data_IF_578542850828
#
_entry.id   IF_578542850828
#
_cell.length_a   1.000
_cell.length_b   1.000
_cell.length_c   1.000
_cell.angle_alpha   90.00
_cell.angle_beta   90.00
_cell.angle_gamma   90.00
#
_symmetry.space_group_name_H-M   'P 1'
#
loop_
_entity.id
_entity.type
_entity.pdbx_description
1 polymer ?
#
# COMPACT_ATOMS: atom_id res chain seq x y z
N UNK A 1 0.22 -4.96 -11.30
CA UNK A 1 -0.69 -4.62 -10.38
C UNK A 1 -1.38 -3.78 -9.63
N UNK A 2 -2.36 -3.62 -8.94
CA UNK A 2 -3.33 -2.53 -8.76
C UNK A 2 -3.37 -2.07 -7.26
N UNK A 3 -3.12 -0.83 -6.96
CA UNK A 3 -3.15 -0.56 -5.40
C UNK A 3 -4.67 0.99 -5.92
N UNK A 4 -5.37 -0.02 -4.39
CA UNK A 4 -6.30 1.04 -4.22
C UNK A 4 -5.64 2.37 -3.05
N UNK A 5 -5.79 3.24 -3.08
CA UNK A 5 -5.19 4.58 -2.68
C UNK A 5 -6.54 5.09 -1.57
N UNK A 6 -6.83 4.90 -0.46
CA UNK A 6 -7.22 5.57 0.59
C UNK A 6 -7.54 6.85 0.28
N UNK A 7 -8.88 7.43 0.47
CA UNK A 7 -8.95 8.70 0.85
C UNK A 7 -8.06 9.91 1.41
N UNK A 8 -7.34 9.07 2.40
CA UNK A 8 -6.71 9.60 3.06
C UNK A 8 -4.88 10.42 2.56
N UNK A 9 -4.95 9.94 2.14
CA UNK A 9 -3.81 9.77 0.79
C UNK A 9 -3.75 10.78 -0.53
N UNK A 10 -5.62 11.08 -1.03
CA UNK A 10 -5.95 11.37 -1.95
C UNK A 10 -4.73 12.56 -2.56
N UNK A 11 -4.15 13.72 -1.71
CA UNK A 11 -3.72 14.64 -2.19
C UNK A 11 -1.72 14.57 -2.49
N UNK A 12 -1.46 13.07 -1.88
CA UNK A 12 -0.10 13.05 -1.90
C UNK A 12 0.21 11.93 -2.89
N UNK A 13 -1.39 11.19 -3.57
CA UNK A 13 -1.05 9.77 -4.25
C UNK A 13 -0.16 10.66 -5.82
N UNK A 14 -0.02 11.33 -5.73
CA UNK A 14 -0.32 12.17 -7.38
C UNK A 14 1.42 12.36 -7.03
N UNK A 15 2.39 12.62 -6.00
CA UNK A 15 3.78 12.89 -5.74
C UNK A 15 4.35 11.14 -5.73
N UNK A 16 3.52 9.84 -5.13
CA UNK A 16 4.12 8.81 -5.57
C UNK A 16 4.19 8.30 -7.00
N UNK A 17 3.10 8.64 -7.69
CA UNK A 17 2.70 8.19 -8.78
C UNK A 17 3.55 8.88 -10.26
N UNK A 18 4.52 10.01 -9.75
CA UNK A 18 5.38 10.93 -10.26
C UNK A 18 6.78 10.37 -10.19
N UNK A 19 6.64 9.38 -8.81
CA UNK A 19 8.10 8.94 -8.80
C UNK A 19 7.84 7.92 -9.67
N UNK A 20 7.06 6.89 -9.85
CA UNK A 20 6.84 5.55 -10.53
C UNK A 20 7.05 5.79 -11.99
N UNK A 21 6.51 6.96 -12.36
CA UNK A 21 6.56 7.59 -13.64
C UNK A 21 7.98 7.85 -14.40
N UNK A 22 8.39 8.20 -13.29
CA UNK A 22 9.94 9.18 -13.70
C UNK A 22 10.74 8.11 -13.68
N UNK A 23 11.05 7.17 -13.08
CA UNK A 23 11.97 6.01 -12.24
C UNK A 23 12.06 5.09 -13.47
N UNK A 24 11.16 4.98 -14.83
CA UNK A 24 11.57 3.94 -15.78
C UNK A 24 10.20 2.37 -15.31
N UNK A 25 9.78 2.66 -14.22
CA UNK A 25 9.34 1.54 -13.09
C UNK A 25 8.01 0.73 -14.11
N UNK A 26 7.33 1.93 -14.94
CA UNK A 26 6.13 1.44 -15.78
C UNK A 26 6.48 0.54 -17.11
N UNK A 27 8.35 0.46 -17.40
CA UNK A 27 8.73 -0.18 -18.46
C UNK A 27 8.81 -1.95 -18.63
N UNK A 28 9.26 -2.05 -16.55
CA UNK A 28 9.61 -3.19 -15.60
C UNK A 28 8.17 -3.68 -15.18
N UNK A 29 6.80 -3.41 -15.27
CA UNK A 29 5.70 -3.78 -14.36
C UNK A 29 4.76 -2.43 -14.52
N UNK A 30 3.63 -3.18 -15.13
CA UNK A 30 2.33 -2.56 -15.26
C UNK A 30 1.61 -2.67 -13.70
N UNK A 31 1.96 -1.25 -13.24
CA UNK A 31 0.98 -0.56 -11.91
C UNK A 31 -0.10 0.55 -11.86
N UNK A 32 -0.91 0.08 -11.35
CA UNK A 32 -2.22 1.32 -11.25
C UNK A 32 -2.35 1.78 -9.99
N UNK A 33 -2.41 2.82 -10.26
CA UNK A 33 -3.19 3.81 -8.85
C UNK A 33 -4.54 4.12 -9.25
N UNK A 34 -5.40 3.73 -8.05
CA UNK A 34 -6.63 3.64 -8.16
C UNK A 34 -7.04 4.40 -6.99
N UNK A 35 -8.05 5.42 -7.01
CA UNK A 35 -8.72 5.96 -6.29
C UNK A 35 -9.77 5.34 -5.61
N UNK A 36 -10.58 5.76 -4.44
CA UNK A 36 -11.89 5.57 -4.45
C UNK A 36 -13.45 5.65 -5.46
N UNK A 37 -12.77 7.27 -5.92
CA UNK A 37 -13.79 7.23 -7.07
C UNK A 37 -13.94 6.75 -8.16
N UNK A 38 -13.23 6.32 -8.80
CA UNK A 38 -12.61 5.22 -9.97
C UNK A 38 -13.02 4.19 -9.79
N UNK A 39 -13.49 4.01 -8.52
CA UNK A 39 -13.75 2.42 -8.01
C UNK A 39 -15.46 2.44 -7.70
N UNK A 40 -15.99 3.67 -7.40
CA UNK A 40 -17.16 4.05 -6.94
C UNK A 40 -17.05 2.94 -5.21
N UNK A 41 -16.44 3.49 -4.59
CA UNK A 41 -16.52 3.59 -3.01
C UNK A 41 -16.34 4.44 -2.45
N UNK A 42 -17.44 5.21 -1.34
CA UNK A 42 -17.77 5.63 -1.02
C UNK A 42 -16.88 6.68 0.08
N UNK A 43 -16.06 7.97 0.57
CA UNK A 43 -15.54 8.23 1.25
C UNK A 43 -15.24 8.24 2.41
N UNK A 44 -16.46 7.96 2.44
CA UNK A 44 -16.73 7.38 4.39
C UNK A 44 -16.86 6.26 4.47
N UNK A 45 -16.09 5.33 3.91
CA UNK A 45 -16.55 3.84 4.08
C UNK A 45 -15.98 3.48 5.00
N UNK A 46 -16.21 2.25 5.81
CA UNK A 46 -15.47 1.90 7.16
C UNK A 46 -13.94 1.19 6.36
N UNK A 47 -13.44 0.74 7.55
CA UNK A 47 -12.16 0.41 7.52
C UNK A 47 -12.23 -1.36 6.31
N UNK A 48 -13.33 -1.57 7.29
CA UNK A 48 -13.85 -3.07 7.09
C UNK A 48 -14.07 -3.17 5.72
N UNK A 49 -15.09 -2.13 5.25
CA UNK A 49 -15.85 -2.38 3.85
C UNK A 49 -14.62 -1.77 3.07
N UNK A 50 -13.66 -1.42 2.90
CA UNK A 50 -12.26 -1.00 2.48
C UNK A 50 -11.99 -2.11 2.14
N UNK A 51 -11.24 -2.81 3.33
CA UNK A 51 -10.45 -3.70 2.87
C UNK A 51 -11.03 -5.47 2.52
N UNK A 52 -11.91 -5.50 2.61
CA UNK A 52 -12.85 -6.40 1.97
C UNK A 52 -13.13 -6.13 0.18
N UNK A 53 -13.15 -4.78 -0.24
CA UNK A 53 -12.94 -4.76 -1.63
C UNK A 53 -12.11 -4.67 -2.01
N UNK A 54 -11.01 -4.11 -1.16
CA UNK A 54 -9.90 -4.32 -1.63
C UNK A 54 -8.87 -5.19 -2.31
N UNK A 55 -9.64 -6.55 -1.18
CA UNK A 55 -8.88 -8.10 -1.02
C UNK A 55 -10.20 -8.67 -2.21
N UNK A 56 -11.26 -8.90 -2.43
CA UNK A 56 -12.12 -9.29 -3.56
C UNK A 56 -11.74 -8.40 -5.18
N UNK A 57 -11.19 -7.11 -4.89
CA UNK A 57 -10.50 -6.57 -6.47
C UNK A 57 -9.53 -6.92 -6.65
N UNK A 58 -8.50 -7.85 -6.09
CA UNK A 58 -7.34 -7.93 -5.83
C UNK A 58 -6.44 -6.56 -5.59
N UNK A 59 -6.42 -6.01 -5.46
CA UNK A 59 -5.53 -4.27 -5.19
C UNK A 59 -5.09 -4.53 -3.76
N UNK A 60 -3.94 -3.95 -3.55
CA UNK A 60 -3.20 -3.47 -2.73
C UNK A 60 -3.82 -2.46 -2.21
N UNK A 61 -4.27 -2.19 -0.83
CA UNK A 61 -4.76 -1.12 -0.04
C UNK A 61 -3.74 -0.01 0.51
N UNK A 62 -3.52 0.78 0.12
CA UNK A 62 -2.60 1.91 0.38
C UNK A 62 -2.93 2.90 1.35
N UNK A 63 -3.21 3.33 2.88
CA UNK A 63 -3.28 4.21 3.45
C UNK A 63 -2.66 5.11 4.24
N UNK A 64 -2.71 6.30 4.43
CA UNK A 64 -1.68 6.60 6.24
C UNK A 64 -2.35 5.96 7.07
N UNK A 65 -1.67 6.36 7.86
CA UNK A 65 -2.07 5.53 9.32
C UNK A 65 -3.34 6.11 9.89
N UNK A 66 -4.51 5.20 9.79
CA UNK A 66 -5.57 6.06 10.16
C UNK A 66 -6.32 5.39 11.78
N UNK A 67 -5.49 6.20 12.60
CA UNK A 67 -5.93 6.07 13.76
C UNK A 67 -7.41 5.87 13.72
N UNK A 68 -8.29 4.71 13.60
CA UNK A 68 -9.51 4.68 13.77
C UNK A 68 -9.64 3.34 15.37
N UNK A 69 -9.45 3.91 16.06
CA UNK A 69 -9.67 2.84 17.54
C UNK A 69 -10.99 2.33 17.43
N UNK A 70 -11.34 1.03 17.21
CA UNK A 70 -12.49 0.37 17.63
C UNK A 70 -13.00 -0.81 16.65
N UNK A 71 -13.74 -1.90 17.04
CA UNK A 71 -13.88 -2.77 16.28
C UNK A 71 -13.69 -2.65 14.82
N UNK A 72 -14.12 -1.70 14.00
CA UNK A 72 -13.66 -1.81 12.61
C UNK A 72 -12.59 -1.30 12.52
N UNK A 73 -11.64 -1.06 12.97
CA UNK A 73 -10.41 -0.42 12.85
C UNK A 73 -10.13 -1.31 11.79
N UNK A 74 -9.01 -0.80 10.72
CA UNK A 74 -7.92 -1.42 9.94
C UNK A 74 -7.09 -2.38 10.48
N UNK A 75 -6.54 -2.25 11.80
CA UNK A 75 -5.65 -3.58 12.65
C UNK A 75 -6.77 -4.44 13.21
N UNK A 76 -7.77 -4.47 13.24
CA UNK A 76 -8.62 -5.26 13.90
C UNK A 76 -9.47 -6.25 12.95
N UNK A 77 -9.69 -5.36 11.34
CA UNK A 77 -10.26 -5.99 10.37
C UNK A 77 -9.05 -7.07 10.18
N UNK A 78 -7.65 -6.83 9.86
CA UNK A 78 -6.17 -7.71 9.16
C UNK A 78 -6.42 -8.31 10.14
N UNK A 79 -6.47 -8.36 10.96
CA UNK A 79 -6.60 -9.00 12.41
C UNK A 79 -7.48 -11.01 12.26
N UNK A 80 -8.61 -10.56 11.92
CA UNK A 80 -10.13 -11.34 12.39
C UNK A 80 -10.12 -11.91 10.63
N UNK A 81 -9.22 -10.95 9.82
CA UNK A 81 -9.83 -11.68 8.37
C UNK A 81 -8.79 -11.92 7.21
N UNK A 82 -7.73 -11.62 7.75
CA UNK A 82 -6.26 -11.79 6.59
C UNK A 82 -6.11 -14.15 7.06
N UNK A 83 -6.20 -14.25 5.60
CA UNK A 83 -5.83 -15.45 4.81
C UNK A 83 -4.53 -15.45 4.34
N UNK A 84 -4.31 -17.07 4.36
CA UNK A 84 -2.80 -17.05 3.38
C UNK A 84 -2.90 -16.52 2.21
N UNK A 85 -3.85 -15.91 1.48
CA UNK A 85 -4.02 -15.57 0.16
C UNK A 85 -4.06 -13.95 0.57
N UNK A 86 -4.52 -13.26 1.36
CA UNK A 86 -5.20 -12.03 1.36
C UNK A 86 -3.45 -11.07 0.98
N UNK A 87 -4.02 -10.15 0.42
CA UNK A 87 -2.81 -9.33 -0.09
C UNK A 87 -2.43 -8.23 1.02
N UNK A 88 -1.05 -7.74 1.04
CA UNK A 88 -1.03 -6.83 2.23
C UNK A 88 -1.27 -5.55 1.98
N UNK A 89 -1.36 -4.86 3.35
CA UNK A 89 -1.87 -3.76 3.69
C UNK A 89 -0.39 -2.81 3.67
N UNK A 90 -0.32 -1.68 3.05
CA UNK A 90 0.24 -0.79 2.96
C UNK A 90 0.16 0.67 3.85
N UNK A 91 1.16 0.77 5.11
CA UNK A 91 0.63 2.00 5.23
C UNK A 91 1.82 2.76 5.56
N UNK A 92 2.09 4.27 5.20
CA UNK A 92 2.53 5.20 5.00
C UNK A 92 2.49 5.94 6.28
N UNK A 93 3.22 5.91 6.94
CA UNK A 93 3.68 6.28 8.24
C UNK A 93 3.85 7.71 8.63
N UNK A 94 4.86 8.35 7.58
CA UNK A 94 4.54 10.23 8.34
C UNK A 94 4.51 10.83 6.31
N UNK A 95 3.17 10.66 6.49
CA UNK A 95 2.48 11.17 4.78
C UNK A 95 3.56 13.06 4.82
N UNK A 96 3.76 13.74 6.17
CA UNK A 96 4.39 15.10 5.36
C UNK A 96 5.56 14.51 5.18
N UNK A 97 6.23 13.56 5.11
CA UNK A 97 7.65 13.38 4.64
C UNK A 97 7.90 12.97 3.35
N UNK A 98 6.50 12.38 2.40
CA UNK A 98 6.82 12.81 1.14
C UNK A 98 6.75 13.32 0.34
N UNK A 99 7.37 15.04 0.98
CA UNK A 99 7.97 16.19 0.24
C UNK A 99 9.64 15.73 0.32
N UNK A 100 10.14 15.20 1.04
CA UNK A 100 11.32 13.98 1.15
C UNK A 100 11.77 13.71 -0.25
N UNK A 101 12.64 13.75 -0.93
CA UNK A 101 12.84 12.86 -1.88
C UNK A 101 13.06 11.38 -2.19
N UNK A 102 13.84 11.61 -0.87
CA UNK A 102 14.57 10.03 -0.43
C UNK A 102 13.40 9.43 -0.03
N UNK A 103 12.94 9.68 0.68
CA UNK A 103 11.93 9.34 1.26
C UNK A 103 10.86 8.40 0.53
N UNK A 104 10.26 9.78 -0.34
CA UNK A 104 9.10 8.84 -1.19
C UNK A 104 9.86 8.05 -2.79
N UNK A 105 10.99 7.96 -2.41
CA UNK A 105 11.54 7.39 -3.69
C UNK A 105 11.56 5.83 -3.23
N UNK A 106 12.19 6.01 -1.27
CA UNK A 106 11.63 4.70 -0.79
C UNK A 106 10.81 3.76 -0.33
N UNK A 107 9.79 4.80 -0.47
CA UNK A 107 7.89 4.35 -0.59
C UNK A 107 7.51 3.60 -1.81
N UNK A 108 8.18 4.19 -3.04
CA UNK A 108 8.21 3.80 -4.23
C UNK A 108 8.53 2.33 -4.79
N UNK A 109 9.86 2.13 -3.95
CA UNK A 109 10.93 1.15 -4.40
C UNK A 109 10.25 0.42 -3.52
N UNK A 110 9.82 -0.07 -2.56
CA UNK A 110 9.08 -0.62 -1.66
C UNK A 110 7.85 -1.13 -2.00
N UNK A 111 6.96 -0.62 -2.98
CA UNK A 111 6.11 -0.77 -3.52
C UNK A 111 6.24 -1.94 -5.09
N UNK A 112 7.05 -1.20 -5.59
CA UNK A 112 7.90 -1.96 -6.78
C UNK A 112 8.52 -3.22 -6.15
N UNK A 113 8.77 -3.49 -5.08
CA UNK A 113 9.30 -4.63 -4.56
C UNK A 113 8.28 -5.41 -4.27
N UNK A 114 6.73 -5.36 -3.33
CA UNK A 114 5.99 -5.81 -3.18
C UNK A 114 5.51 -6.62 -4.91
N UNK A 115 5.67 -5.57 -5.69
CA UNK A 115 4.70 -6.10 -6.37
C UNK A 115 5.33 -7.14 -7.39
N UNK A 116 6.92 -7.29 -7.35
CA UNK A 116 7.04 -8.21 -8.21
C UNK A 116 7.40 -9.44 -7.51
N UNK A 117 7.59 -9.76 -5.77
CA UNK A 117 7.40 -10.65 -5.03
C UNK A 117 6.62 -10.45 -4.16
N UNK A 118 5.41 -10.63 -4.68
CA UNK A 118 3.80 -10.35 -3.74
C UNK A 118 3.65 -12.50 -3.06
N UNK A 119 3.79 -13.71 -3.57
CA UNK A 119 3.59 -14.27 -3.14
C UNK A 119 4.39 -14.18 -1.38
N UNK A 120 5.53 -13.44 -1.10
CA UNK A 120 6.55 -13.65 -0.32
C UNK A 120 5.45 -12.70 1.00
N UNK A 121 4.64 -11.80 0.40
CA UNK A 121 3.56 -10.88 0.92
C UNK A 121 2.62 -11.02 1.51
N UNK A 122 2.31 -12.30 0.99
CA UNK A 122 0.99 -12.47 0.97
C UNK A 122 0.56 -12.79 2.66
N UNK A 123 -0.68 -13.17 3.22
CA UNK A 123 -0.63 -13.17 4.48
C UNK A 123 0.03 -12.01 5.44
N UNK A 124 0.86 -11.01 4.70
CA UNK A 124 1.73 -9.94 5.80
C UNK A 124 0.80 -9.18 6.41
N UNK A 125 0.01 -8.92 6.67
CA UNK A 125 -1.70 -8.19 7.07
C UNK A 125 -1.29 -6.64 6.82
N UNK A 126 -0.49 -6.11 7.97
CA UNK A 126 -0.46 -4.47 7.06
C UNK A 126 1.61 -4.04 7.34
N UNK A 127 2.11 -3.83 6.70
CA UNK A 127 3.51 -3.42 6.18
C UNK A 127 3.63 -1.87 6.45
N UNK A 128 4.33 -1.53 7.50
CA UNK A 128 4.41 -0.10 7.50
C UNK A 128 5.91 0.69 7.20
N UNK A 129 5.90 1.51 6.15
CA UNK A 129 6.89 2.22 5.88
C UNK A 129 7.26 3.39 6.75
N UNK A 130 8.20 3.08 7.93
CA UNK A 130 8.65 4.04 8.57
C UNK A 130 10.02 3.43 8.58
N UNK A 131 11.39 4.31 8.52
CA UNK A 131 12.12 4.38 8.75
C UNK A 131 13.05 3.20 9.26
N UNK A 132 13.19 2.33 8.34
CA UNK A 132 14.31 0.78 8.47
C UNK A 132 14.46 -0.25 7.44
N UNK A 133 15.67 -0.26 7.13
CA UNK A 133 16.41 -1.03 6.29
C UNK A 133 15.44 -1.88 5.24
N UNK A 134 16.34 -1.60 3.73
CA UNK A 134 16.14 -2.50 2.76
C UNK A 134 17.07 -3.92 3.10
N UNK A 135 16.64 -4.86 3.70
CA UNK A 135 17.16 -5.95 4.23
C UNK A 135 16.12 -7.14 3.34
N UNK A 136 15.92 -7.52 2.25
CA UNK A 136 15.36 -8.66 1.54
C UNK A 136 16.15 -9.29 0.89
N UNK A 137 17.05 -8.01 -0.14
CA UNK A 137 18.10 -8.43 -1.21
C UNK A 137 19.10 -9.18 -0.63
N UNK A 138 19.89 -9.05 0.42
CA UNK A 138 20.93 -9.85 1.50
C UNK A 138 21.06 -10.85 1.74
N UNK A 139 19.77 -11.76 1.50
CA UNK A 139 19.55 -13.10 1.80
C UNK A 139 19.59 -14.08 0.82
N UNK A 140 19.84 -13.70 -0.24
CA UNK A 140 19.50 -14.45 -1.73
C UNK A 140 21.17 -14.69 -2.44
N UNK A 141 21.69 -13.96 -1.83
CA UNK A 141 23.78 -13.93 -2.41
C UNK A 141 24.78 -13.99 -1.54
N UNK A 142 24.18 -14.68 -0.34
CA UNK A 142 25.06 -15.75 0.83
C UNK A 142 25.26 -16.74 0.93
#
# INVERSE_FOLDING_TARGET
>A
MKFLIDYNLKGKSLILWDVVASEGWLELIQIKFLQFEDVGLPRDSSDLVVWDFAQQSQMILITANRNMKGKTSLEQTVRERNTDISLPVVTISNVDRLDEKVYREKCVASLIEISLDIDNYLRAGRIFYSLIIVSILNFYLG
#
